data_IF_749968098526
#
_entry.id   IF_749968098526
#
_cell.length_a   1.000
_cell.length_b   1.000
_cell.length_c   1.000
_cell.angle_alpha   90.00
_cell.angle_beta   90.00
_cell.angle_gamma   90.00
#
_symmetry.space_group_name_H-M   'P 1'
#
loop_
_entity.id
_entity.type
_entity.pdbx_description
1 polymer ?
#
# COMPACT_ATOMS: atom_id res chain seq x y z
N UNK A 1 15.71 -6.94 8.63
CA UNK A 1 14.68 -7.48 9.26
C UNK A 1 13.45 -8.06 8.75
N UNK A 2 12.59 -8.96 8.30
CA UNK A 2 12.02 -9.66 7.03
C UNK A 2 10.51 -8.89 7.05
N UNK A 3 10.16 -8.14 7.81
CA UNK A 3 8.98 -7.15 8.11
C UNK A 3 8.88 -6.47 9.66
N UNK A 4 9.44 -5.10 9.02
CA UNK A 4 9.07 -4.05 9.70
C UNK A 4 8.16 -3.22 9.38
N UNK A 5 7.14 -3.11 10.43
CA UNK A 5 5.98 -2.29 10.68
C UNK A 5 6.55 -0.85 10.67
N UNK A 6 8.25 -0.96 10.56
CA UNK A 6 8.55 0.64 10.81
C UNK A 6 8.49 1.51 9.85
N UNK A 7 8.55 0.98 8.73
CA UNK A 7 8.51 1.96 7.39
C UNK A 7 7.29 2.41 6.98
N UNK A 8 6.17 1.39 7.50
CA UNK A 8 4.71 2.34 7.26
C UNK A 8 4.84 3.51 8.56
N UNK A 9 5.10 2.97 9.92
CA UNK A 9 5.38 4.08 11.04
C UNK A 9 6.08 5.28 10.97
N UNK A 10 7.16 5.03 9.82
CA UNK A 10 7.82 6.94 9.73
C UNK A 10 6.89 7.58 8.28
N UNK A 11 5.49 6.66 7.64
CA UNK A 11 4.80 7.37 6.96
C UNK A 11 3.75 7.68 7.34
N UNK A 12 3.25 7.87 8.41
CA UNK A 12 2.01 7.81 9.08
C UNK A 12 2.21 9.09 9.06
N UNK A 13 3.12 10.32 9.62
CA UNK A 13 3.38 11.80 9.54
C UNK A 13 2.80 12.52 8.14
N UNK A 14 3.36 11.49 7.01
CA UNK A 14 2.61 11.70 5.81
C UNK A 14 0.94 11.46 5.61
N UNK A 15 -0.15 11.21 6.52
CA UNK A 15 -1.09 11.29 6.32
C UNK A 15 -1.42 12.69 7.04
N UNK A 16 -0.84 13.26 7.63
CA UNK A 16 -1.68 15.17 7.85
C UNK A 16 -1.53 16.05 6.53
N UNK A 17 -0.97 15.64 5.47
CA UNK A 17 -0.80 15.95 4.27
C UNK A 17 -2.42 16.13 3.63
N UNK A 18 -2.84 17.11 2.58
CA UNK A 18 -3.98 16.53 2.65
C UNK A 18 -4.03 15.45 1.64
N UNK A 19 -5.23 15.30 1.75
CA UNK A 19 -6.03 13.20 1.30
C UNK A 19 -6.04 13.73 -0.45
N UNK A 20 -6.11 15.23 -1.42
CA UNK A 20 -5.98 15.57 -1.99
C UNK A 20 -4.43 15.27 -3.24
N UNK A 21 -3.29 15.13 -2.44
CA UNK A 21 -1.72 14.99 -2.44
C UNK A 21 -1.51 14.14 -2.07
N UNK A 22 -2.27 13.03 -1.11
CA UNK A 22 -1.33 11.75 -0.79
C UNK A 22 -2.61 10.30 -0.66
N UNK A 23 -1.83 9.80 -1.67
CA UNK A 23 -2.74 8.41 -1.13
C UNK A 23 -1.94 7.35 0.02
N UNK A 24 -2.79 7.66 0.91
CA UNK A 24 -2.59 6.20 2.19
C UNK A 24 -2.15 4.81 1.79
N UNK A 25 -2.94 4.46 0.89
CA UNK A 25 -3.03 2.93 0.77
C UNK A 25 -2.17 2.96 -0.82
N UNK A 26 -1.49 4.06 -1.20
CA UNK A 26 0.17 4.00 -1.71
C UNK A 26 1.00 4.39 -1.16
N UNK A 27 0.98 5.06 0.06
CA UNK A 27 2.13 5.02 1.01
C UNK A 27 2.65 3.64 1.68
N UNK A 28 0.96 3.28 2.50
CA UNK A 28 1.71 1.95 3.25
C UNK A 28 1.88 0.94 1.91
N UNK A 29 1.32 0.52 1.45
CA UNK A 29 1.60 -0.65 0.29
C UNK A 29 2.27 -0.26 -0.81
N UNK A 30 3.50 0.79 -0.93
CA UNK A 30 5.03 1.05 -1.37
C UNK A 30 5.81 0.96 -0.29
N UNK A 31 5.39 1.22 0.99
CA UNK A 31 6.58 0.62 2.44
C UNK A 31 6.35 -0.48 2.59
N UNK A 32 6.05 -1.75 2.15
CA UNK A 32 5.73 -2.67 2.21
C UNK A 32 5.99 -3.85 0.95
N UNK A 33 6.03 -3.35 -0.30
CA UNK A 33 6.83 -3.62 -1.29
C UNK A 33 8.43 -4.09 -1.31
N UNK A 34 8.75 -3.46 -0.76
CA UNK A 34 10.83 -3.96 -0.87
C UNK A 34 10.78 -4.64 0.37
N UNK A 35 9.76 -4.87 1.75
CA UNK A 35 9.89 -6.24 2.22
C UNK A 35 9.20 -6.97 1.85
N UNK A 36 8.22 -6.83 1.08
CA UNK A 36 7.59 -8.62 0.28
C UNK A 36 8.22 -9.14 -1.13
N UNK A 37 9.35 -8.09 -1.50
CA UNK A 37 10.11 -8.50 -2.86
C UNK A 37 11.11 -9.84 -1.74
N UNK A 38 11.61 -9.00 -0.38
CA UNK A 38 12.74 -10.02 0.34
C UNK A 38 11.80 -11.46 0.82
N UNK A 39 10.56 -11.63 0.96
CA UNK A 39 9.75 -12.48 1.46
C UNK A 39 9.56 -13.04 0.06
N UNK A 40 9.50 -13.17 -0.73
CA UNK A 40 8.69 -13.77 -1.96
C UNK A 40 10.13 -14.47 -2.87
N UNK A 41 11.31 -13.50 -2.64
CA UNK A 41 12.21 -14.31 -3.17
C UNK A 41 12.66 -15.65 -2.64
N UNK A 42 12.95 -15.54 -1.45
CA UNK A 42 13.57 -15.94 -0.37
C UNK A 42 15.44 -16.25 -0.25
N UNK A 43 15.76 -15.72 -1.53
CA UNK A 43 17.19 -15.48 -1.30
C UNK A 43 17.62 -14.56 -0.35
N UNK A 44 18.56 -14.63 0.54
CA UNK A 44 19.42 -14.26 1.17
C UNK A 44 20.35 -12.96 0.38
N UNK A 45 20.24 -13.32 -1.07
CA UNK A 45 21.50 -12.46 -2.09
C UNK A 45 20.52 -11.07 -1.82
N UNK A 46 20.78 -9.81 -1.94
CA UNK A 46 20.00 -8.79 -2.11
C UNK A 46 20.94 -8.02 -2.96
N UNK A 47 21.75 -8.27 -3.71
CA UNK A 47 22.53 -8.25 -4.63
C UNK A 47 22.20 -7.43 -6.01
N UNK A 48 20.60 -8.04 -6.13
CA UNK A 48 20.19 -7.20 -7.07
C UNK A 48 19.07 -6.26 -7.06
N UNK A 49 18.56 -6.17 -6.15
CA UNK A 49 17.64 -5.58 -5.56
C UNK A 49 18.22 -3.83 -4.95
N UNK A 50 18.78 -3.46 -4.69
CA UNK A 50 19.48 -2.17 -4.51
C UNK A 50 19.68 -1.42 -5.42
N UNK A 51 19.26 -1.84 -6.52
CA UNK A 51 19.08 -1.10 -7.69
C UNK A 51 18.33 -0.50 -7.70
N UNK A 52 17.91 0.86 -7.86
CA UNK A 52 17.29 2.28 -7.99
C UNK A 52 16.07 1.36 -9.43
N UNK A 53 16.18 0.59 -10.33
CA UNK A 53 15.57 0.16 -11.09
C UNK A 53 15.19 -1.36 -10.58
N UNK A 54 15.45 -2.15 -9.69
CA UNK A 54 14.50 -3.27 -9.29
C UNK A 54 13.50 -2.57 -8.49
N UNK A 55 13.57 -1.24 -7.77
CA UNK A 55 12.61 -1.16 -6.78
C UNK A 55 11.75 -0.42 -7.78
N UNK A 56 11.52 0.58 -9.00
CA UNK A 56 11.03 0.83 -10.09
C UNK A 56 10.34 -0.34 -10.36
N UNK A 57 10.76 -1.65 -10.81
CA UNK A 57 10.13 -2.44 -11.95
C UNK A 57 9.40 -3.33 -10.87
N UNK A 58 9.90 -3.44 -9.81
CA UNK A 58 9.33 -4.49 -9.04
C UNK A 58 8.10 -4.26 -7.68
N UNK A 59 8.74 -2.76 -7.06
CA UNK A 59 7.76 -2.36 -6.20
C UNK A 59 6.56 -1.77 -6.58
N UNK A 60 6.70 -0.98 -7.72
CA UNK A 60 5.31 -0.08 -8.22
C UNK A 60 4.49 -1.05 -8.74
N UNK A 61 5.27 -2.07 -9.63
CA UNK A 61 3.52 -3.21 -10.22
C UNK A 61 3.15 -3.82 -8.66
N UNK A 62 4.18 -4.74 -8.03
CA UNK A 62 3.09 -5.41 -6.65
C UNK A 62 2.54 -4.77 -5.73
N UNK A 63 2.88 -3.26 -5.39
CA UNK A 63 1.91 -2.41 -4.97
C UNK A 63 0.51 -1.89 -5.61
N UNK A 64 1.10 -1.76 -6.77
CA UNK A 64 -0.96 -1.25 -7.88
C UNK A 64 -1.19 -2.81 -7.23
N UNK A 65 -1.12 -4.14 -7.81
CA UNK A 65 -1.08 -4.92 -7.94
C UNK A 65 -1.90 -5.61 -6.27
N UNK A 66 -1.34 -5.13 -5.35
CA UNK A 66 -2.17 -5.49 -3.75
C UNK A 66 -2.49 -5.00 -3.52
N UNK A 67 -2.62 -3.73 -4.03
CA UNK A 67 -3.64 -2.08 -4.09
C UNK A 67 -5.09 -2.34 -4.32
N UNK A 68 -5.06 -3.10 -5.82
CA UNK A 68 -6.29 -3.55 -6.32
C UNK A 68 -6.59 -5.22 -5.57
N UNK A 69 -5.87 -5.83 -5.17
CA UNK A 69 -6.31 -7.03 -4.37
C UNK A 69 -7.53 -6.47 -3.32
N UNK A 70 -6.14 -5.76 -1.86
CA UNK A 70 -6.93 -5.32 -1.39
C UNK A 70 -8.36 -4.47 -1.57
N UNK A 71 -8.47 -3.65 -2.13
CA UNK A 71 -9.33 -3.07 -2.20
C UNK A 71 -11.01 -3.58 -3.18
N UNK A 72 -10.99 -4.55 -4.02
CA UNK A 72 -11.41 -5.34 -4.37
C UNK A 72 -12.15 -6.45 -4.17
N UNK A 73 -11.01 -7.33 -3.16
CA UNK A 73 -11.27 -8.53 -2.21
C UNK A 73 -11.41 -8.33 -0.85
N UNK A 74 -10.17 -7.91 -0.49
CA UNK A 74 -9.98 -8.06 0.74
C UNK A 74 -10.88 -7.30 1.85
N UNK A 75 -10.56 -5.91 1.12
CA UNK A 75 -11.39 -4.19 2.27
C UNK A 75 -12.80 -4.82 2.42
N UNK A 76 -13.85 -5.53 1.91
CA UNK A 76 -15.09 -5.36 2.78
C UNK A 76 -15.02 -6.64 3.33
N UNK A 77 -14.30 -7.34 2.97
CA UNK A 77 -14.18 -9.20 4.27
C UNK A 77 -13.60 -8.96 5.66
N UNK A 78 -12.75 -7.81 5.40
CA UNK A 78 -12.11 -7.27 6.66
C UNK A 78 -12.71 -6.30 7.66
N UNK A 79 -13.26 -5.64 6.72
CA UNK A 79 -14.37 -4.77 7.52
C UNK A 79 -15.18 -5.38 8.38
N UNK A 80 -15.61 -6.51 7.41
CA UNK A 80 -17.22 -7.10 8.45
C UNK A 80 -16.69 -7.87 9.20
N UNK A 81 -15.57 -8.82 8.89
CA UNK A 81 -14.56 -9.24 10.09
C UNK A 81 -14.41 -9.12 11.73
N UNK A 82 -14.45 -6.95 11.25
CA UNK A 82 -13.95 -6.75 12.84
C UNK A 82 -14.60 -6.47 13.83
N UNK A 83 -14.26 -6.72 14.76
CA UNK A 83 -14.92 -6.37 15.97
C UNK A 83 -15.79 -5.43 16.24
N UNK A 84 -17.02 -5.15 16.56
CA UNK A 84 -18.17 -4.11 16.36
C UNK A 84 -17.62 -2.58 16.36
N UNK A 85 -16.75 -2.31 17.52
CA UNK A 85 -16.16 -0.99 17.81
C UNK A 85 -15.47 -0.62 16.74
N UNK A 86 -14.63 -0.92 15.87
CA UNK A 86 -13.82 -0.88 14.36
C UNK A 86 -14.72 -0.70 13.70
N UNK A 87 -15.74 -1.85 13.34
CA UNK A 87 -16.60 -1.82 11.95
C UNK A 87 -17.22 -0.43 12.00
N UNK A 88 -17.87 0.14 12.98
CA UNK A 88 -18.56 1.37 13.11
C UNK A 88 -17.79 2.62 12.36
N UNK A 89 -16.60 2.65 12.85
CA UNK A 89 -15.62 3.52 12.16
C UNK A 89 -15.30 3.46 10.53
N UNK A 90 -15.21 2.06 9.99
CA UNK A 90 -14.61 2.03 9.09
C UNK A 90 -15.78 1.14 7.91
N UNK A 91 -17.12 0.96 8.37
CA UNK A 91 -18.04 1.11 7.55
C UNK A 91 -17.85 2.04 6.15
N UNK A 92 -17.78 3.23 6.21
CA UNK A 92 -17.67 4.77 5.74
C UNK A 92 -16.75 3.93 4.59
N UNK A 93 -15.60 2.86 4.70
CA UNK A 93 -15.07 2.81 3.57
C UNK A 93 -15.40 1.57 2.29
N UNK A 94 -16.43 0.58 3.01
CA UNK A 94 -16.87 -0.18 2.11
C UNK A 94 -17.47 0.06 0.53
N UNK A 95 -18.39 1.25 0.80
CA UNK A 95 -19.25 2.21 -0.48
C UNK A 95 -18.19 2.79 -1.49
N UNK A 96 -16.68 2.61 -0.86
CA UNK A 96 -15.49 3.58 -1.69
C UNK A 96 -15.35 2.96 -2.81
N UNK A 97 -15.67 3.41 -4.13
CA UNK A 97 -15.12 3.04 -5.07
C UNK A 97 -13.79 3.10 -5.67
N UNK A 98 -13.27 1.95 -6.04
CA UNK A 98 -11.71 1.80 -5.74
C UNK A 98 -11.28 2.58 -7.31
N UNK A 99 -11.92 1.90 -7.96
CA UNK A 99 -12.27 2.21 -9.70
C UNK A 99 -11.96 3.82 -10.36
N UNK A 100 -12.95 4.25 -9.69
CA UNK A 100 -13.12 5.52 -10.12
C UNK A 100 -11.93 6.60 -9.14
N UNK A 101 -11.74 6.46 -7.89
CA UNK A 101 -10.70 7.12 -7.47
C UNK A 101 -9.80 6.56 -7.95
N UNK A 102 -9.31 5.63 -8.64
CA UNK A 102 -8.10 5.58 -9.12
C UNK A 102 -8.10 6.12 -10.44
N UNK A 103 -8.99 5.62 -11.20
CA UNK A 103 -8.91 6.52 -12.52
C UNK A 103 -8.94 7.77 -12.64
N UNK A 104 -9.28 8.64 -11.23
CA UNK A 104 -9.04 10.23 -11.20
C UNK A 104 -7.87 10.70 -10.71
N UNK A 105 -7.09 9.54 -9.86
CA UNK A 105 -6.03 10.32 -8.97
C UNK A 105 -4.47 9.10 -9.07
N UNK A 106 -4.72 8.67 -10.65
CA UNK A 106 -3.78 7.20 -9.96
C UNK A 106 -2.12 8.01 -10.27
N UNK A 107 -2.27 8.90 -10.30
CA UNK A 107 -0.45 9.68 -10.78
C UNK A 107 -0.39 9.45 -9.19
N UNK A 108 -1.33 10.19 -8.48
CA UNK A 108 -1.63 10.37 -6.64
C UNK A 108 -0.66 9.20 -6.15
N UNK A 109 -1.82 8.44 -6.43
CA UNK A 109 -1.46 6.94 -5.65
C UNK A 109 0.12 6.38 -6.30
N UNK A 110 0.34 6.54 -7.83
CA UNK A 110 2.09 6.34 -8.01
C UNK A 110 3.27 6.64 -7.50
N UNK A 111 2.80 8.55 -7.24
CA UNK A 111 3.78 8.77 -6.74
C UNK A 111 3.70 8.55 -5.23
N UNK A 112 2.49 8.24 -4.34
CA UNK A 112 2.71 8.07 -2.94
C UNK A 112 3.31 6.42 -3.12
N UNK A 113 3.12 5.39 -3.82
CA UNK A 113 3.63 4.32 -4.15
C UNK A 113 5.31 4.27 -3.96
N UNK A 114 5.36 5.29 -4.79
CA UNK A 114 7.13 5.42 -5.08
C UNK A 114 8.06 5.98 -3.52
N UNK A 115 7.25 7.33 -3.35
CA UNK A 115 7.07 7.79 -1.75
C UNK A 115 7.29 6.54 -0.57
N UNK A 116 6.27 5.79 -0.26
CA UNK A 116 6.26 5.17 0.64
C UNK A 116 7.17 3.89 0.41
#
# INVERSE_FOLDING_TARGET
MPFTLSHPALILPLNFLPKKWVSMTGLIIGSLAPDLQSFLTMDGDKSHTHTWWGILWFCVPVSLLLSFIYHLAIREMLITHLPRFFQLKFVRYKDLDWLARFRRHWIVIVISILIG
#
